data_IF_934023707918
#
_entry.id   IF_934023707918
#
_cell.length_a   1.000
_cell.length_b   1.000
_cell.length_c   1.000
_cell.angle_alpha   90.00
_cell.angle_beta   90.00
_cell.angle_gamma   90.00
#
_symmetry.space_group_name_H-M   'P 1'
#
loop_
_entity.id
_entity.type
_entity.pdbx_description
1 polymer ?
#
# COMPACT_ATOMS: atom_id res chain seq x y z
N UNK A 1 -3.40 28.95 -32.52
CA UNK A 1 -3.63 29.42 -31.19
C UNK A 1 -4.59 27.91 -30.32
N UNK A 2 -6.04 28.09 -30.89
CA UNK A 2 -6.82 26.79 -29.98
C UNK A 2 -6.16 25.35 -29.91
N UNK A 3 -5.71 24.97 -31.07
CA UNK A 3 -4.99 23.88 -30.91
C UNK A 3 -4.24 23.59 -29.89
N UNK A 4 -3.23 24.71 -29.81
CA UNK A 4 -2.11 24.47 -28.45
C UNK A 4 -2.66 24.24 -27.06
N UNK A 5 -3.61 25.06 -27.29
CA UNK A 5 -4.78 25.09 -25.81
C UNK A 5 -4.98 23.62 -25.41
N UNK A 6 -5.69 22.91 -26.58
CA UNK A 6 -6.60 21.51 -26.30
C UNK A 6 -5.36 20.31 -26.08
N UNK A 7 -4.38 20.54 -26.88
CA UNK A 7 -3.02 19.87 -26.29
C UNK A 7 -2.32 20.09 -24.95
N UNK A 8 -1.81 21.34 -24.36
CA UNK A 8 -1.86 21.66 -23.42
C UNK A 8 -2.85 20.98 -22.25
N UNK A 9 -3.89 21.12 -22.20
CA UNK A 9 -5.20 20.85 -21.47
C UNK A 9 -4.66 18.98 -21.44
N UNK A 10 -4.64 18.18 -22.71
CA UNK A 10 -4.69 16.96 -22.72
C UNK A 10 -3.53 16.36 -21.42
N UNK A 11 -1.91 16.78 -22.07
CA UNK A 11 -1.03 16.89 -21.19
C UNK A 11 -1.02 16.79 -19.63
N UNK A 12 -1.58 18.07 -19.34
CA UNK A 12 -2.12 18.39 -17.57
C UNK A 12 -2.99 16.81 -17.37
N UNK A 13 -4.19 16.16 -18.26
CA UNK A 13 -4.87 15.74 -17.67
C UNK A 13 -4.24 13.95 -17.74
N UNK A 14 -3.24 13.89 -18.37
CA UNK A 14 -2.24 12.85 -18.02
C UNK A 14 -1.45 13.36 -17.20
N UNK A 15 -0.96 13.84 -17.27
CA UNK A 15 0.01 14.29 -16.28
C UNK A 15 -0.82 14.04 -14.40
N UNK A 16 -1.63 14.81 -14.33
CA UNK A 16 -2.94 14.84 -13.10
C UNK A 16 -3.33 13.14 -12.89
N UNK A 17 -3.41 12.38 -14.38
CA UNK A 17 -3.98 11.04 -13.86
C UNK A 17 -3.02 10.45 -13.33
N UNK A 18 -1.47 10.44 -14.17
CA UNK A 18 -0.47 9.78 -13.13
C UNK A 18 -0.24 9.96 -11.78
N UNK A 19 -0.44 10.99 -11.57
CA UNK A 19 -0.68 11.63 -10.32
C UNK A 19 -1.72 10.87 -8.95
N UNK A 20 -2.80 11.20 -9.45
CA UNK A 20 -4.20 10.82 -8.86
C UNK A 20 -3.95 8.69 -8.91
N UNK A 21 -3.54 8.20 -9.83
CA UNK A 21 -3.13 6.70 -9.75
C UNK A 21 -2.58 5.94 -8.68
N UNK A 22 -1.17 6.93 -8.50
CA UNK A 22 0.18 7.40 -7.64
C UNK A 22 -0.80 6.88 -6.00
N UNK A 23 -1.19 8.24 -6.27
CA UNK A 23 -1.62 8.70 -4.54
C UNK A 23 -3.12 7.66 -4.48
N UNK A 24 -3.67 7.59 -5.08
CA UNK A 24 -4.63 6.40 -4.96
C UNK A 24 -3.80 5.21 -4.56
N UNK A 25 -3.17 4.90 -5.05
CA UNK A 25 -1.97 3.44 -4.72
C UNK A 25 -1.62 3.83 -3.40
N UNK A 26 -1.56 4.73 -2.81
CA UNK A 26 -0.63 5.05 -1.58
C UNK A 26 0.69 5.29 -1.39
N UNK A 27 1.06 5.45 -2.90
CA UNK A 27 2.38 6.00 -3.55
C UNK A 27 2.95 7.17 -2.18
N UNK A 28 4.13 7.04 -1.87
CA UNK A 28 4.97 8.10 -1.00
C UNK A 28 4.89 9.46 -1.48
N UNK A 29 5.05 10.05 -1.26
CA UNK A 29 4.26 12.07 -1.87
C UNK A 29 5.65 12.07 -2.41
N UNK A 30 7.11 12.28 -1.90
CA UNK A 30 8.11 12.09 -3.05
C UNK A 30 8.27 11.08 -4.05
N UNK A 31 8.20 10.18 -3.93
CA UNK A 31 7.92 9.06 -4.99
C UNK A 31 6.52 9.46 -6.31
N UNK A 32 5.80 10.06 -5.70
CA UNK A 32 4.42 10.57 -6.76
C UNK A 32 5.38 11.87 -7.76
N UNK A 33 5.96 13.02 -6.51
CA UNK A 33 6.58 13.51 -7.36
C UNK A 33 7.42 13.47 -8.03
N UNK A 34 8.35 12.95 -7.83
CA UNK A 34 9.38 12.37 -9.37
C UNK A 34 8.96 11.82 -10.12
N UNK A 35 8.15 10.58 -10.05
CA UNK A 35 6.89 10.38 -11.22
C UNK A 35 6.46 10.90 -12.20
N UNK A 36 5.80 12.00 -11.45
CA UNK A 36 5.15 13.18 -12.03
C UNK A 36 6.25 14.62 -12.43
N UNK A 37 7.19 14.36 -12.20
CA UNK A 37 8.32 15.34 -12.54
C UNK A 37 9.22 14.94 -14.00
N UNK A 38 9.01 13.41 -14.20
CA UNK A 38 9.28 12.53 -15.16
C UNK A 38 7.93 12.64 -16.37
N UNK A 39 7.28 12.34 -15.87
CA UNK A 39 5.66 12.33 -16.98
C UNK A 39 6.01 13.54 -17.79
N UNK A 40 6.28 14.69 -16.36
CA UNK A 40 6.01 16.23 -17.65
C UNK A 40 7.55 16.18 -18.25
N UNK A 41 8.94 15.94 -18.06
CA UNK A 41 10.07 16.01 -19.20
C UNK A 41 9.42 15.24 -20.20
N UNK A 42 8.85 14.34 -20.04
CA UNK A 42 8.54 13.55 -21.13
C UNK A 42 7.45 14.15 -21.89
N UNK A 43 6.26 14.56 -21.39
CA UNK A 43 5.37 15.63 -22.10
C UNK A 43 5.94 17.13 -22.49
N UNK A 44 7.07 17.05 -22.22
CA UNK A 44 7.48 18.05 -22.74
C UNK A 44 7.18 19.58 -22.02
N UNK A 45 6.60 19.50 -20.65
CA UNK A 45 6.61 20.72 -20.04
C UNK A 45 7.88 21.33 -18.93
N UNK A 46 8.38 22.29 -19.13
CA UNK A 46 9.56 22.90 -18.73
C UNK A 46 9.03 22.80 -17.27
N UNK A 47 10.29 22.24 -16.41
CA UNK A 47 10.14 22.39 -15.43
C UNK A 47 10.24 23.44 -14.65
N UNK A 48 10.34 24.43 -15.01
CA UNK A 48 10.66 25.98 -14.93
C UNK A 48 8.70 26.61 -14.62
N UNK A 49 8.33 26.11 -15.10
CA UNK A 49 6.95 26.52 -14.94
C UNK A 49 6.22 25.92 -14.57
N UNK A 50 6.41 24.91 -14.05
CA UNK A 50 5.74 23.58 -13.89
C UNK A 50 5.51 23.65 -11.93
N UNK A 51 4.67 24.07 -11.46
CA UNK A 51 4.37 23.91 -10.09
C UNK A 51 3.69 22.72 -9.39
N UNK A 52 3.68 22.00 -8.92
CA UNK A 52 3.25 20.98 -8.19
C UNK A 52 2.81 20.55 -7.05
N UNK A 53 1.66 20.85 -6.62
CA UNK A 53 1.28 20.52 -4.99
C UNK A 53 0.42 19.29 -4.93
N UNK A 54 1.30 18.21 -3.68
CA UNK A 54 0.53 17.22 -3.23
C UNK A 54 -0.03 17.47 -2.35
N UNK A 55 -1.33 17.10 -2.08
CA UNK A 55 -2.01 16.61 -0.64
C UNK A 55 -2.49 15.25 -0.39
N UNK A 56 -2.95 15.02 0.15
CA UNK A 56 -3.24 13.58 1.21
C UNK A 56 -4.83 13.35 0.13
N UNK A 57 -5.71 14.44 -0.06
CA UNK A 57 -6.99 14.08 -0.71
C UNK A 57 -6.91 14.93 -2.08
N UNK A 58 -5.97 15.95 -2.32
CA UNK A 58 -5.84 16.77 -3.32
C UNK A 58 -4.38 16.74 -4.13
N UNK A 59 -4.66 16.54 -5.72
CA UNK A 59 -3.42 16.95 -6.10
C UNK A 59 -3.55 18.16 -7.52
N UNK A 60 -2.43 19.11 -7.01
CA UNK A 60 -2.77 20.36 -7.84
C UNK A 60 -1.36 20.74 -8.99
N UNK A 61 -1.51 20.97 -10.21
CA UNK A 61 -0.53 21.30 -10.95
C UNK A 61 -1.08 22.50 -11.86
N UNK A 62 0.41 23.32 -11.48
CA UNK A 62 0.10 24.64 -11.90
C UNK A 62 0.94 24.91 -13.19
N UNK A 63 0.81 25.36 -14.26
CA UNK A 63 2.07 25.40 -15.38
C UNK A 63 1.78 27.45 -15.81
N UNK A 64 3.15 27.76 -15.60
CA UNK A 64 3.03 29.21 -15.94
C UNK A 64 3.74 29.45 -17.23
N UNK A 65 2.97 30.06 -17.77
CA UNK A 65 4.10 30.26 -19.40
C UNK A 65 4.40 32.34 -18.98
N UNK A 66 4.60 32.85 -19.37
CA UNK A 66 5.21 34.50 -19.32
C UNK A 66 3.89 35.71 -19.74
N UNK A 67 2.56 35.17 -20.20
CA UNK A 67 1.49 35.35 -20.55
C UNK A 67 0.17 34.89 -19.83
N UNK A 68 0.25 33.41 -19.79
CA UNK A 68 -1.11 32.53 -19.23
C UNK A 68 -0.64 31.73 -18.38
N UNK A 69 -1.30 31.48 -16.85
CA UNK A 69 -1.05 30.41 -16.14
C UNK A 69 -2.41 29.42 -16.09
N UNK A 70 -1.94 27.95 -16.13
CA UNK A 70 -3.25 27.05 -16.29
C UNK A 70 -2.73 26.72 -15.19
N UNK A 71 -3.94 26.66 -14.18
CA UNK A 71 -4.45 25.48 -12.67
C UNK A 71 -5.30 24.42 -13.23
N UNK A 72 -4.82 23.36 -12.68
CA UNK A 72 -5.80 22.11 -12.66
C UNK A 72 -5.64 21.58 -11.50
N UNK A 73 -6.72 20.59 -10.61
CA UNK A 73 -7.21 20.41 -9.85
C UNK A 73 -7.45 19.03 -9.69
N UNK A 74 -7.05 17.99 -9.03
CA UNK A 74 -7.88 16.54 -9.24
C UNK A 74 -7.71 15.63 -7.66
N UNK A 75 -8.73 15.30 -7.41
CA UNK A 75 -9.52 14.87 -6.21
C UNK A 75 -8.98 13.54 -6.00
N UNK A 76 -8.67 13.15 -5.21
CA UNK A 76 -8.13 11.78 -4.64
C UNK A 76 -8.82 11.02 -3.60
N UNK A 77 -9.53 10.32 -3.89
CA UNK A 77 -10.68 10.03 -2.62
C UNK A 77 -10.43 8.39 -2.29
N UNK A 78 -9.78 7.70 -2.87
CA UNK A 78 -9.39 6.07 -2.80
C UNK A 78 -8.16 6.34 -2.26
N UNK A 79 -7.62 5.71 -1.10
CA UNK A 79 -6.54 5.42 -1.03
C UNK A 79 -6.32 3.69 -0.54
N UNK A 80 -5.60 2.88 -1.73
CA UNK A 80 -5.81 1.61 -1.42
C UNK A 80 -4.34 1.18 -1.28
N UNK A 81 -3.33 0.33 -0.50
CA UNK A 81 -2.20 0.33 -1.01
C UNK A 81 -2.13 -0.83 -2.30
N UNK A 82 -1.20 -0.49 -3.54
CA UNK A 82 -1.06 -1.11 -4.63
C UNK A 82 0.21 -1.20 -5.18
N UNK A 83 1.39 -1.38 -4.74
CA UNK A 83 2.38 -1.75 -5.04
C UNK A 83 2.76 -1.98 -6.42
N UNK A 84 2.01 -2.97 -6.86
CA UNK A 84 2.25 -3.40 -8.26
C UNK A 84 1.87 -2.21 -9.37
N UNK A 85 0.26 -1.08 -9.07
CA UNK A 85 0.21 0.21 -9.56
C UNK A 85 1.65 1.18 -9.83
N UNK A 86 1.76 1.36 -8.60
CA UNK A 86 3.28 2.02 -8.31
C UNK A 86 4.31 1.29 -8.79
N UNK A 87 4.96 0.57 -9.09
CA UNK A 87 5.70 0.04 -10.31
C UNK A 87 5.76 0.24 -11.40
N UNK A 88 4.09 -0.26 -11.85
CA UNK A 88 3.98 -0.21 -13.22
C UNK A 88 3.74 1.25 -13.95
N UNK A 89 3.53 2.06 -13.16
CA UNK A 89 3.53 3.41 -13.27
C UNK A 89 4.68 3.91 -13.57
N UNK A 90 5.65 3.93 -12.58
CA UNK A 90 7.19 4.21 -12.82
C UNK A 90 7.60 3.19 -14.00
N UNK A 91 7.39 2.41 -14.76
CA UNK A 91 8.19 1.66 -15.25
C UNK A 91 7.61 2.42 -16.73
N UNK A 92 5.97 2.59 -16.47
CA UNK A 92 5.08 3.63 -17.63
C UNK A 92 6.02 4.69 -18.15
N UNK A 93 6.63 5.53 -16.90
CA UNK A 93 7.09 7.15 -17.21
C UNK A 93 8.73 6.65 -18.08
N UNK A 94 9.65 5.85 -17.93
CA UNK A 94 10.61 5.30 -18.29
C UNK A 94 10.72 5.19 -19.63
N UNK A 95 9.29 3.86 -20.26
CA UNK A 95 9.60 3.50 -21.08
C UNK A 95 9.18 4.20 -22.23
N UNK A 96 8.30 5.25 -21.91
CA UNK A 96 7.36 6.30 -22.43
C UNK A 96 8.70 7.56 -23.19
N UNK A 97 9.69 7.85 -22.12
CA UNK A 97 10.88 8.32 -22.74
C UNK A 97 11.40 7.99 -23.62
N UNK A 98 11.96 6.38 -23.37
CA UNK A 98 12.82 5.73 -23.89
C UNK A 98 12.74 5.20 -25.17
N UNK A 99 10.92 5.04 -25.57
CA UNK A 99 10.04 4.72 -26.66
C UNK A 99 9.48 5.91 -27.18
N UNK A 100 9.67 6.86 -27.11
CA UNK A 100 8.84 7.93 -27.88
C UNK A 100 7.39 7.72 -27.91
N UNK A 101 6.65 7.42 -26.85
CA UNK A 101 5.17 6.98 -27.01
C UNK A 101 4.14 8.39 -27.41
N UNK A 102 3.26 7.91 -28.23
CA UNK A 102 2.65 9.01 -28.70
C UNK A 102 1.61 9.39 -27.20
N UNK A 103 0.80 10.28 -27.54
CA UNK A 103 -0.28 11.17 -25.68
C UNK A 103 -0.94 9.59 -25.90
N UNK A 104 -1.94 9.26 -27.04
CA UNK A 104 -3.15 8.80 -27.08
C UNK A 104 -2.42 6.73 -26.12
N UNK A 105 -1.07 6.53 -26.90
CA UNK A 105 -0.60 5.31 -26.60
C UNK A 105 -0.56 5.16 -25.08
N UNK A 106 0.08 6.33 -24.51
CA UNK A 106 0.49 6.49 -22.83
C UNK A 106 -0.72 6.74 -22.04
N UNK A 107 -1.49 7.09 -22.33
CA UNK A 107 -3.23 7.10 -21.62
C UNK A 107 -3.79 5.70 -21.80
N UNK A 108 -3.75 4.94 -22.55
CA UNK A 108 -4.63 3.62 -23.24
C UNK A 108 -3.30 2.57 -22.12
N UNK A 109 -2.21 2.83 -22.01
CA UNK A 109 -1.63 2.00 -20.92
C UNK A 109 -1.45 2.50 -19.51
N UNK A 110 -2.15 3.82 -19.07
CA UNK A 110 -2.03 4.40 -17.64
C UNK A 110 -3.69 3.75 -17.54
N UNK A 111 -4.44 3.72 -18.38
CA UNK A 111 -5.55 3.24 -17.48
C UNK A 111 -5.37 1.90 -17.68
N UNK A 112 -4.61 0.77 -18.54
CA UNK A 112 -5.08 -0.37 -17.99
C UNK A 112 -4.32 -0.83 -16.91
N UNK A 113 -3.29 0.39 -16.34
CA UNK A 113 -2.81 0.18 -15.10
C UNK A 113 -3.79 0.32 -13.96
N UNK A 114 -4.38 1.38 -13.86
CA UNK A 114 -5.69 2.32 -13.00
C UNK A 114 -6.65 0.93 -13.08
N UNK A 115 -7.26 0.31 -14.23
CA UNK A 115 -8.27 -0.66 -13.84
C UNK A 115 -7.69 -2.49 -13.93
N UNK A 116 -6.01 -2.54 -13.38
CA UNK A 116 -5.57 -3.71 -13.84
C UNK A 116 -6.17 -4.23 -12.33
N UNK A 117 -6.23 -5.97 -12.40
CA UNK A 117 -6.92 -6.95 -11.39
C UNK A 117 -5.68 -7.16 -10.46
N UNK A 118 -6.52 -6.88 -9.14
CA UNK A 118 -5.00 -7.33 -8.38
C UNK A 118 -4.91 -8.45 -8.50
N UNK A 119 -3.47 -8.50 -8.67
CA UNK A 119 -3.00 -10.59 -9.28
C UNK A 119 -2.95 -11.34 -7.60
N UNK A 120 -3.27 -11.03 -6.27
CA UNK A 120 -3.16 -11.43 -5.30
C UNK A 120 -4.71 -11.92 -4.66
N UNK A 121 -4.73 -12.64 -4.86
CA UNK A 121 -5.88 -13.07 -3.89
C UNK A 121 -5.64 -13.09 -2.78
N UNK A 122 -6.81 -12.39 -1.53
CA UNK A 122 -6.86 -12.64 -0.19
C UNK A 122 -5.93 -13.19 0.86
N UNK A 123 -6.48 -14.58 -0.36
CA UNK A 123 -5.91 -15.85 0.84
C UNK A 123 -4.17 -15.47 0.53
N UNK A 124 -3.64 -15.21 -0.23
CA UNK A 124 -2.05 -14.55 -0.73
C UNK A 124 -1.47 -14.09 0.02
N UNK A 125 -2.53 -12.60 0.49
CA UNK A 125 -2.03 -11.36 1.04
C UNK A 125 -2.14 -12.05 2.57
N UNK A 126 -3.13 -12.32 3.04
CA UNK A 126 -2.86 -13.02 4.28
C UNK A 126 -1.60 -13.91 4.90
N UNK A 127 -1.23 -15.01 3.78
CA UNK A 127 -0.85 -15.94 4.36
C UNK A 127 0.97 -15.13 4.39
N UNK A 128 0.98 -14.52 3.63
CA UNK A 128 2.45 -13.31 3.30
C UNK A 128 2.61 -12.70 4.23
N UNK A 129 1.59 -12.03 4.52
CA UNK A 129 1.22 -10.64 5.74
C UNK A 129 1.52 -12.13 7.41
N UNK A 130 1.71 -12.96 7.35
CA UNK A 130 1.46 -14.25 7.97
C UNK A 130 3.04 -14.64 8.71
N UNK A 131 3.40 -15.13 7.56
CA UNK A 131 4.74 -15.10 7.41
C UNK A 131 5.45 -13.80 7.36
N UNK A 132 5.81 -12.88 7.13
CA UNK A 132 6.50 -11.63 7.44
C UNK A 132 6.34 -11.17 9.12
N UNK A 133 5.28 -11.78 9.52
CA UNK A 133 4.59 -11.28 11.22
C UNK A 133 5.79 -12.15 11.88
N UNK A 134 5.26 -13.69 11.67
CA UNK A 134 6.35 -14.78 12.05
C UNK A 134 7.58 -13.98 11.79
N UNK A 135 8.59 -13.91 10.72
CA UNK A 135 9.80 -13.65 10.72
C UNK A 135 10.26 -12.58 11.38
N UNK A 136 9.24 -11.70 11.50
CA UNK A 136 9.72 -10.97 12.82
C UNK A 136 9.95 -11.24 13.95
N UNK A 137 9.29 -12.25 14.23
CA UNK A 137 9.01 -12.67 15.91
C UNK A 137 10.83 -13.30 15.80
N UNK A 138 10.83 -14.04 15.03
CA UNK A 138 12.14 -14.87 14.69
C UNK A 138 13.36 -13.26 14.75
N UNK A 139 13.42 -12.29 13.84
CA UNK A 139 14.41 -11.74 14.03
C UNK A 139 14.32 -11.16 15.68
N UNK A 140 13.59 -10.73 16.24
CA UNK A 140 13.94 -9.77 17.58
C UNK A 140 14.04 -11.14 19.04
N UNK A 141 14.51 -12.45 18.29
CA UNK A 141 15.04 -13.36 19.03
C UNK A 141 14.11 -14.18 19.68
N UNK A 142 12.82 -14.71 19.14
CA UNK A 142 11.74 -15.27 19.33
C UNK A 142 12.44 -16.90 18.78
N UNK A 143 11.58 -17.46 19.34
CA UNK A 143 11.66 -18.98 19.39
C UNK A 143 11.05 -19.57 18.41
N UNK A 144 11.06 -20.55 17.30
CA UNK A 144 10.07 -21.41 16.09
C UNK A 144 8.71 -21.69 16.57
N UNK A 145 8.47 -21.76 17.75
CA UNK A 145 7.18 -21.92 18.20
C UNK A 145 6.07 -20.71 18.01
N UNK A 146 6.68 -19.58 18.49
CA UNK A 146 6.73 -18.09 18.52
C UNK A 146 6.27 -17.92 16.79
N UNK A 147 7.25 -18.45 16.01
CA UNK A 147 6.92 -18.00 14.74
C UNK A 147 5.68 -19.06 13.98
N UNK A 148 5.02 -19.60 14.63
CA UNK A 148 3.89 -20.68 14.11
C UNK A 148 2.91 -19.68 14.75
N UNK A 149 2.52 -19.41 15.91
CA UNK A 149 1.83 -18.78 17.02
C UNK A 149 1.51 -17.50 16.06
N UNK A 150 2.64 -16.55 15.87
CA UNK A 150 2.66 -14.89 15.28
C UNK A 150 2.45 -15.37 13.91
N UNK A 151 2.05 -16.15 13.32
CA UNK A 151 2.14 -16.42 11.73
C UNK A 151 0.32 -16.25 11.98
N UNK A 152 0.03 -17.31 12.63
CA UNK A 152 -1.66 -18.20 13.05
C UNK A 152 -2.33 -16.68 12.98
N UNK A 153 -2.10 -15.74 13.91
CA UNK A 153 -2.74 -14.94 14.66
C UNK A 153 -2.58 -13.43 13.76
N UNK A 154 -1.89 -13.44 12.77
CA UNK A 154 -1.30 -12.30 11.76
C UNK A 154 -2.55 -12.70 10.92
N UNK A 155 -2.20 -14.29 9.68
CA UNK A 155 -3.26 -14.85 9.19
C UNK A 155 -5.05 -14.55 9.29
N UNK A 156 -5.30 -14.70 10.88
CA UNK A 156 -6.46 -14.69 11.04
C UNK A 156 -6.69 -12.81 11.41
N UNK A 157 -6.07 -12.46 11.76
CA UNK A 157 -6.33 -10.75 11.90
C UNK A 157 -6.26 -9.94 10.98
N UNK A 158 -5.67 -10.33 9.94
CA UNK A 158 -5.72 -9.66 8.61
C UNK A 158 -6.65 -10.76 7.97
N UNK A 159 -7.30 -11.73 8.16
CA UNK A 159 -8.17 -12.14 7.10
C UNK A 159 -9.60 -11.55 7.46
N UNK A 160 -9.81 -11.04 9.46
CA UNK A 160 -11.18 -10.53 9.76
C UNK A 160 -10.68 -8.88 9.21
N UNK A 161 -9.96 -8.20 8.73
CA UNK A 161 -9.53 -6.77 8.27
C UNK A 161 -9.99 -7.21 7.00
N UNK A 162 -9.86 -7.89 6.36
CA UNK A 162 -10.55 -7.87 4.70
C UNK A 162 -11.81 -8.16 5.06
N UNK A 163 -12.45 -8.77 5.42
CA UNK A 163 -13.98 -9.39 5.66
C UNK A 163 -14.86 -7.74 6.16
N UNK A 164 -14.05 -7.11 7.39
CA UNK A 164 -14.58 -6.21 7.76
C UNK A 164 -15.03 -5.01 6.45
N UNK A 165 -13.73 -4.82 5.57
CA UNK A 165 -13.47 -4.03 4.61
C UNK A 165 -14.80 -4.26 3.56
N UNK A 166 -14.96 -5.61 3.01
CA UNK A 166 -15.60 -5.73 2.28
C UNK A 166 -16.89 -5.59 2.70
N UNK A 167 -17.49 -5.61 4.30
CA UNK A 167 -18.40 -5.35 4.51
C UNK A 167 -18.90 -3.78 4.66
N UNK A 168 -17.70 -2.86 4.26
CA UNK A 168 -18.08 -1.41 4.21
C UNK A 168 -17.92 -0.45 5.26
N UNK A 169 -17.00 -1.32 6.73
CA UNK A 169 -16.78 -0.54 7.69
C UNK A 169 -15.70 0.58 7.65
N UNK A 170 -15.63 1.24 8.17
CA UNK A 170 -14.60 2.58 8.40
C UNK A 170 -13.22 1.54 8.86
N UNK A 171 -12.70 2.22 8.21
CA UNK A 171 -10.79 1.79 7.62
C UNK A 171 -10.15 1.63 9.29
N UNK A 172 -10.84 2.53 10.28
CA UNK A 172 -9.81 2.87 11.23
C UNK A 172 -10.65 2.17 12.18
N UNK A 173 -12.02 1.66 12.10
CA UNK A 173 -12.58 0.60 12.81
C UNK A 173 -11.82 -0.54 12.66
N UNK A 174 -12.03 -0.74 11.66
CA UNK A 174 -11.58 -2.18 10.88
C UNK A 174 -10.00 -2.86 11.66
N UNK A 175 -9.34 -1.77 11.60
CA UNK A 175 -7.75 -1.64 12.26
C UNK A 175 -7.95 -1.89 13.87
N UNK A 176 -8.96 -1.35 14.58
CA UNK A 176 -8.88 -1.25 16.10
C UNK A 176 -9.33 -2.82 15.97
N UNK A 177 -10.44 -3.48 15.95
CA UNK A 177 -10.92 -4.31 15.95
C UNK A 177 -10.19 -6.10 15.54
N UNK A 178 -9.48 -5.34 14.35
CA UNK A 178 -7.89 -6.52 14.41
C UNK A 178 -6.80 -6.34 14.97
N UNK A 179 -6.79 -5.63 15.36
CA UNK A 179 -5.62 -5.12 16.95
C UNK A 179 -6.19 -5.66 18.40
N UNK A 180 -7.33 -5.71 18.29
CA UNK A 180 -7.60 -5.88 19.53
C UNK A 180 -8.13 -6.86 19.56
N UNK A 181 -8.40 -8.03 18.57
CA UNK A 181 -8.92 -9.42 17.97
C UNK A 181 -7.07 -10.21 18.41
N UNK A 182 -6.23 -9.50 18.52
CA UNK A 182 -5.04 -10.12 17.60
C UNK A 182 -4.45 -10.35 19.31
N UNK A 183 -4.94 -9.17 20.07
CA UNK A 183 -4.06 -8.84 21.37
C UNK A 183 -4.73 -10.07 22.20
N UNK A 184 -6.21 -10.19 22.11
CA UNK A 184 -6.74 -11.68 22.78
C UNK A 184 -5.83 -12.61 22.35
N UNK A 185 -5.73 -12.80 21.03
CA UNK A 185 -4.81 -14.44 20.84
C UNK A 185 -4.02 -14.56 21.49
N UNK A 186 -2.92 -13.68 21.44
CA UNK A 186 -1.86 -13.09 22.21
C UNK A 186 -1.48 -13.24 23.69
N UNK A 187 -2.89 -12.85 23.92
CA UNK A 187 -3.31 -13.11 26.01
C UNK A 187 -3.84 -14.34 25.90
N UNK A 188 -4.43 -15.08 25.17
CA UNK A 188 -4.91 -16.04 25.58
C UNK A 188 -3.98 -17.30 25.14
N UNK A 189 -2.91 -17.06 23.99
CA UNK A 189 -1.43 -18.16 23.81
C UNK A 189 -0.44 -17.70 25.13
N UNK A 190 -0.49 -16.85 25.88
CA UNK A 190 0.44 -16.25 26.88
C UNK A 190 -0.32 -17.38 28.57
N UNK A 191 -1.88 -17.10 28.37
CA UNK A 191 -2.85 -17.97 29.84
C UNK A 191 -2.42 -19.89 29.52
N UNK A 192 -2.20 -20.17 28.31
CA UNK A 192 -2.39 -21.56 27.83
C UNK A 192 -0.84 -21.87 28.08
N UNK A 193 0.00 -20.65 28.19
CA UNK A 193 1.82 -21.37 28.43
C UNK A 193 2.16 -21.20 29.84
N UNK A 194 1.17 -21.18 30.42
CA UNK A 194 1.25 -21.13 32.55
C UNK A 194 1.51 -22.69 32.42
N UNK A 195 2.41 -22.67 33.59
CA UNK A 195 2.84 -24.32 34.00
C UNK A 195 2.48 -24.96 34.61
N UNK A 196 0.70 -24.70 35.29
CA UNK A 196 -0.38 -25.41 35.63
C UNK A 196 -1.11 -26.05 34.08
N UNK A 197 -1.04 -25.31 33.05
CA UNK A 197 -1.84 -25.30 31.82
C UNK A 197 -0.81 -26.73 30.99
N UNK A 198 0.50 -26.68 30.80
CA UNK A 198 1.34 -27.37 30.59
C UNK A 198 1.79 -28.51 30.98
N UNK A 199 1.30 -28.73 32.39
CA UNK A 199 0.78 -30.28 33.59
C UNK A 199 -0.14 -31.03 32.78
N UNK A 200 -0.91 -30.24 32.43
CA UNK A 200 -2.61 -30.91 31.82
C UNK A 200 -2.10 -31.43 30.28
N UNK A 201 -1.28 -31.09 29.57
CA UNK A 201 -1.12 -31.28 28.13
C UNK A 201 -0.19 -32.73 27.93
N UNK A 202 -1.04 -33.69 26.66
CA UNK A 202 0.20 -34.87 26.71
C UNK A 202 1.78 -34.51 26.39
N UNK A 203 2.89 -34.96 26.67
CA UNK A 203 4.50 -34.91 26.79
C UNK A 203 4.77 -34.45 25.47
N UNK A 204 3.88 -35.04 24.60
CA UNK A 204 4.46 -34.68 22.84
C UNK A 204 3.76 -33.47 22.53
N UNK A 205 2.86 -32.61 23.33
CA UNK A 205 2.48 -31.43 22.42
C UNK A 205 3.23 -30.51 23.15
N UNK A 206 3.72 -30.23 24.43
CA UNK A 206 4.66 -29.39 25.19
C UNK A 206 5.79 -28.70 24.59
N UNK A 207 6.84 -29.33 23.52
CA UNK A 207 7.49 -28.84 22.97
C UNK A 207 6.72 -28.01 21.51
N UNK A 208 5.93 -28.32 21.35
CA UNK A 208 5.17 -27.70 19.79
C UNK A 208 4.91 -26.24 20.80
N UNK A 209 4.08 -26.43 21.47
CA UNK A 209 3.03 -25.06 21.97
C UNK A 209 3.39 -24.74 22.83
N UNK A 210 4.90 -25.13 23.89
CA UNK A 210 5.25 -23.89 25.24
C UNK A 210 6.67 -24.16 24.95
N UNK A 211 7.17 -23.00 24.25
CA UNK A 211 8.74 -22.24 24.44
C UNK A 211 8.93 -21.15 25.52
N UNK A 212 9.93 -20.89 26.08
CA UNK A 212 9.55 -19.40 26.72
C UNK A 212 9.88 -18.48 26.14
N UNK A 213 8.22 -17.71 25.76
CA UNK A 213 8.69 -16.61 24.60
C UNK A 213 8.02 -15.33 25.56
N UNK A 214 9.33 -14.18 25.12
CA UNK A 214 9.12 -12.87 26.03
C UNK A 214 7.85 -12.33 25.31
N UNK A 215 6.57 -12.01 25.54
CA UNK A 215 5.58 -11.26 25.45
C UNK A 215 5.46 -10.16 24.13
N UNK A 216 6.73 -9.14 23.85
CA UNK A 216 6.95 -8.15 23.89
C UNK A 216 6.93 -8.21 22.26
N UNK A 217 7.23 -9.54 21.45
CA UNK A 217 7.21 -9.47 20.11
C UNK A 217 6.04 -9.70 19.18
N UNK A 218 5.41 -9.94 19.75
CA UNK A 218 3.51 -10.38 19.81
C UNK A 218 3.01 -9.42 19.64
N UNK A 219 3.14 -8.40 21.18
CA UNK A 219 2.21 -7.47 20.76
C UNK A 219 2.78 -6.36 20.25
N UNK A 220 4.21 -6.39 19.16
CA UNK A 220 4.78 -5.21 18.28
C UNK A 220 4.00 -6.08 16.92
N UNK A 221 3.88 -7.03 16.36
CA UNK A 221 3.27 -7.65 14.95
C UNK A 221 1.68 -7.20 14.90
N UNK A 222 1.04 -6.81 16.11
CA UNK A 222 -0.58 -6.97 16.30
C UNK A 222 -0.92 -5.22 15.69
N UNK A 223 0.24 -4.25 16.20
CA UNK A 223 0.29 -2.81 15.74
C UNK A 223 0.65 -2.60 14.68
N UNK A 224 1.33 -3.34 13.35
CA UNK A 224 1.84 -2.76 12.03
C UNK A 224 0.62 -4.01 11.19
#
# INVERSE_FOLDING_TARGET
MICSKRVLRKKLDLLLRTGQILMESSADTSRVKRNMERTAAYLGLPKENLHMHVDYYMLQVNVSDEFHSFSKMQRCDKHVINMLAIQEVSKLSWRAIQEDYSLDRYEEELEKIAHGKHYYTDWMIAIGAGFACGGFCVQFGCDWTAFFYASIAAILGNRLRMFLNHAGSNIYANFAVAAFVSTILAWLSSYLSTPSVQAMLPEFLRPILFTKTPWHPLLACALY
#
